data_IF_051005870323
#
_entry.id   IF_051005870323
#
_cell.length_a   1.000
_cell.length_b   1.000
_cell.length_c   1.000
_cell.angle_alpha   90.00
_cell.angle_beta   90.00
_cell.angle_gamma   90.00
#
_symmetry.space_group_name_H-M   'P 1'
#
loop_
_entity.id
_entity.type
_entity.pdbx_description
1 polymer ?
#
# COMPACT_ATOMS: atom_id res chain seq x y z
N UNK A 1 -22.81 17.20 5.44
CA UNK A 1 -22.40 15.18 5.72
C UNK A 1 -21.48 15.33 6.63
N UNK A 2 -22.29 14.46 8.01
CA UNK A 2 -22.13 14.93 9.37
C UNK A 2 -20.82 13.72 9.79
N UNK A 3 -19.69 13.98 10.41
CA UNK A 3 -18.34 13.77 10.60
C UNK A 3 -18.48 12.53 11.20
N UNK A 4 -20.07 11.53 11.44
CA UNK A 4 -19.98 10.34 12.23
C UNK A 4 -20.48 9.64 10.97
N UNK A 5 -21.03 10.00 9.85
CA UNK A 5 -21.66 9.13 8.98
C UNK A 5 -19.92 8.51 7.94
N UNK A 6 -18.88 9.18 8.33
CA UNK A 6 -17.52 9.21 7.49
C UNK A 6 -16.60 8.44 8.09
N UNK A 7 -16.79 7.85 9.44
CA UNK A 7 -16.39 6.67 9.83
C UNK A 7 -16.67 5.31 10.14
N UNK A 8 -17.98 5.33 8.95
CA UNK A 8 -18.20 3.85 8.95
C UNK A 8 -17.73 2.88 7.50
N UNK A 9 -17.61 2.28 7.98
CA UNK A 9 -17.59 0.90 6.90
C UNK A 9 -17.99 0.75 6.29
N UNK A 10 -18.02 1.71 4.79
CA UNK A 10 -18.97 1.27 3.48
C UNK A 10 -19.32 0.12 2.91
N UNK A 11 -19.64 -1.08 3.73
CA UNK A 11 -20.16 -2.38 2.93
C UNK A 11 -20.94 -2.54 1.84
N UNK A 12 -20.15 -2.86 0.36
CA UNK A 12 -21.11 -3.24 -0.79
C UNK A 12 -21.09 -4.51 -0.67
N UNK A 13 -22.51 -4.77 -0.46
CA UNK A 13 -22.75 -6.53 -0.90
C UNK A 13 -22.90 -6.53 -2.13
N UNK A 14 -22.12 -7.15 -3.09
CA UNK A 14 -23.02 -7.90 -4.43
C UNK A 14 -23.49 -9.39 -4.73
N UNK A 15 -24.46 -9.06 -5.05
CA UNK A 15 -25.30 -10.96 -4.52
C UNK A 15 -24.67 -11.79 -5.68
N UNK A 16 -24.16 -11.08 -6.32
CA UNK A 16 -23.17 -12.28 -7.62
C UNK A 16 -22.49 -11.57 -8.69
N UNK A 17 -20.89 -11.50 -8.53
CA UNK A 17 -20.01 -10.72 -9.77
C UNK A 17 -19.54 -11.93 -9.97
N UNK A 18 -18.95 -12.08 -11.26
CA UNK A 18 -18.32 -13.08 -12.09
C UNK A 18 -16.75 -11.83 -12.24
N UNK A 19 -15.77 -12.12 -11.35
CA UNK A 19 -14.32 -11.86 -11.50
C UNK A 19 -13.77 -11.82 -12.27
N UNK A 20 -12.79 -11.32 -13.38
CA UNK A 20 -11.82 -11.78 -13.90
C UNK A 20 -10.52 -11.08 -14.14
N UNK A 21 -9.73 -11.93 -13.28
CA UNK A 21 -8.67 -11.39 -13.06
C UNK A 21 -7.51 -11.35 -14.67
N UNK A 22 -7.54 -10.21 -15.11
CA UNK A 22 -6.53 -10.18 -16.39
C UNK A 22 -5.35 -9.13 -16.02
N UNK A 23 -4.25 -10.01 -16.17
CA UNK A 23 -2.74 -9.26 -17.03
C UNK A 23 -2.66 -9.30 -18.62
N UNK A 24 -2.14 -7.79 -18.60
CA UNK A 24 -2.49 -6.85 -19.74
C UNK A 24 -2.23 -7.40 -20.85
N UNK A 25 -2.50 -7.48 -21.91
CA UNK A 25 -1.83 -7.68 -23.09
C UNK A 25 -1.32 -6.69 -24.02
N UNK A 26 -0.15 -6.60 -24.31
CA UNK A 26 0.78 -5.86 -25.42
C UNK A 26 0.70 -6.62 -27.23
N UNK A 27 0.73 -6.12 -27.83
CA UNK A 27 0.86 -6.43 -29.29
C UNK A 27 1.97 -6.89 -29.49
N UNK A 28 3.01 -6.76 -28.66
CA UNK A 28 4.71 -7.25 -29.39
C UNK A 28 5.07 -8.38 -28.92
N UNK A 29 5.01 -9.11 -27.93
CA UNK A 29 5.15 -10.23 -27.10
C UNK A 29 4.07 -11.84 -27.13
N UNK A 30 4.15 -12.80 -27.41
CA UNK A 30 3.43 -14.15 -27.17
C UNK A 30 3.46 -14.03 -25.69
N UNK A 31 3.29 -13.29 -24.41
CA UNK A 31 2.70 -13.35 -23.51
C UNK A 31 1.32 -13.96 -23.06
N UNK A 32 1.37 -15.23 -22.92
CA UNK A 32 -0.15 -15.48 -22.63
C UNK A 32 -0.19 -16.23 -21.43
N UNK A 33 -1.59 -15.05 -20.88
CA UNK A 33 -1.51 -14.83 -19.11
C UNK A 33 -2.44 -15.92 -18.60
N UNK A 34 -1.91 -16.59 -17.62
CA UNK A 34 -3.11 -17.51 -16.90
C UNK A 34 -4.10 -16.79 -16.36
N UNK A 35 -5.62 -17.50 -16.57
CA UNK A 35 -7.37 -16.70 -16.33
C UNK A 35 -7.98 -17.33 -15.85
N UNK A 36 -8.38 -17.16 -14.37
CA UNK A 36 -9.03 -17.34 -13.03
C UNK A 36 -10.08 -16.86 -13.36
N UNK A 37 -11.66 -17.58 -13.09
CA UNK A 37 -12.66 -17.17 -12.85
C UNK A 37 -13.30 -17.96 -11.94
N UNK A 38 -13.88 -16.78 -11.06
CA UNK A 38 -14.77 -17.34 -9.85
C UNK A 38 -16.31 -16.82 -9.84
N UNK A 39 -16.86 -17.30 -9.69
CA UNK A 39 -18.48 -16.81 -9.30
C UNK A 39 -18.62 -17.11 -7.65
N UNK A 40 -19.19 -16.14 -7.03
CA UNK A 40 -19.81 -15.91 -5.38
C UNK A 40 -19.95 -14.92 -5.01
N UNK A 41 -20.83 -14.48 -3.82
CA UNK A 41 -20.81 -13.60 -2.67
C UNK A 41 -19.17 -12.94 -2.87
N UNK A 42 -19.37 -11.33 -2.92
CA UNK A 42 -18.47 -10.30 -2.80
C UNK A 42 -18.82 -9.34 -1.92
N UNK A 43 -17.84 -9.01 -1.45
CA UNK A 43 -17.91 -7.69 -0.30
C UNK A 43 -16.68 -6.80 -0.55
N UNK A 44 -16.93 -5.81 -0.84
CA UNK A 44 -16.11 -4.43 -0.76
C UNK A 44 -15.97 -3.82 0.38
N UNK A 45 -14.99 -3.36 0.61
CA UNK A 45 -14.45 -2.31 1.82
C UNK A 45 -14.37 -1.29 1.85
N UNK A 46 -14.27 -0.11 2.50
CA UNK A 46 -13.26 1.19 2.34
C UNK A 46 -13.06 1.11 3.17
N UNK A 47 -12.16 1.15 3.62
CA UNK A 47 -11.03 1.23 4.90
C UNK A 47 -10.49 3.11 4.70
N UNK A 48 -10.38 3.58 5.73
CA UNK A 48 -9.27 4.68 6.12
C UNK A 48 -10.59 5.98 6.36
N UNK A 49 -9.69 7.01 6.53
CA UNK A 49 -10.63 8.65 6.54
C UNK A 49 -10.48 9.38 5.56
N UNK A 50 -11.41 9.87 5.23
CA UNK A 50 -11.53 10.81 4.35
C UNK A 50 -10.41 12.23 4.17
N UNK A 51 -10.10 12.35 5.67
CA UNK A 51 -9.24 13.68 5.65
C UNK A 51 -7.88 13.17 5.61
N UNK A 52 -7.24 11.68 4.86
CA UNK A 52 -6.10 11.38 5.08
C UNK A 52 -5.94 10.32 4.11
N UNK A 53 -7.07 9.39 4.07
CA UNK A 53 -6.40 8.05 3.20
C UNK A 53 -7.51 7.43 3.15
N UNK A 54 -8.44 7.05 1.64
CA UNK A 54 -8.99 6.34 1.51
C UNK A 54 -8.72 4.75 0.91
N UNK A 55 -8.81 4.00 1.41
CA UNK A 55 -8.35 2.18 0.07
C UNK A 55 -9.60 1.62 0.17
N UNK A 56 -10.13 0.95 -1.07
CA UNK A 56 -10.81 -0.14 -1.28
C UNK A 56 -10.19 -1.43 -1.27
N UNK A 57 -10.91 -2.23 -1.19
CA UNK A 57 -10.56 -4.18 -0.81
C UNK A 57 -11.76 -4.97 -1.01
N UNK A 58 -11.67 -5.81 -1.85
CA UNK A 58 -12.69 -6.26 -2.24
C UNK A 58 -12.49 -7.88 -1.88
N UNK A 59 -13.29 -8.49 -1.21
CA UNK A 59 -12.79 -10.03 -0.48
C UNK A 59 -14.11 -11.01 -1.18
N UNK A 60 -14.19 -12.04 -0.81
CA UNK A 60 -15.47 -13.27 -0.55
C UNK A 60 -15.37 -14.28 -1.59
N UNK A 61 -16.52 -15.64 -1.59
CA UNK A 61 -16.21 -16.68 -2.22
C UNK A 61 -15.86 -16.48 -3.89
N UNK A 62 -16.06 -15.05 -4.35
CA UNK A 62 -15.65 -15.27 -5.62
C UNK A 62 -14.80 -14.64 -6.13
N UNK A 63 -13.89 -14.24 -5.04
CA UNK A 63 -12.74 -13.62 -5.43
C UNK A 63 -11.82 -14.82 -5.05
N UNK A 64 -11.99 -15.65 -4.18
CA UNK A 64 -11.20 -16.89 -3.87
C UNK A 64 -11.05 -17.95 -4.65
N UNK A 65 -12.22 -18.57 -5.49
CA UNK A 65 -12.39 -19.04 -6.31
C UNK A 65 -11.45 -18.45 -7.48
N UNK A 66 -11.53 -17.21 -7.81
CA UNK A 66 -10.79 -16.92 -9.20
C UNK A 66 -9.43 -17.14 -8.52
N UNK A 67 -8.92 -16.55 -7.70
CA UNK A 67 -7.71 -17.08 -7.25
C UNK A 67 -7.18 -18.43 -7.43
N UNK A 68 -7.71 -18.74 -6.94
CA UNK A 68 -7.51 -20.61 -6.60
C UNK A 68 -7.48 -21.15 -8.46
N UNK A 69 -8.64 -20.96 -9.14
CA UNK A 69 -8.74 -20.88 -10.46
C UNK A 69 -7.51 -20.79 -11.21
N UNK A 70 -6.40 -19.52 -10.82
CA UNK A 70 -5.59 -18.98 -11.41
C UNK A 70 -4.24 -19.40 -11.41
N UNK A 71 -4.35 -19.98 -9.90
CA UNK A 71 -2.88 -20.85 -9.29
C UNK A 71 -2.88 -22.07 -9.79
N UNK A 72 -3.89 -23.05 -10.70
CA UNK A 72 -3.99 -23.69 -11.27
C UNK A 72 -3.68 -23.61 -12.78
N UNK A 73 -4.07 -22.11 -13.61
CA UNK A 73 -3.73 -22.36 -14.99
C UNK A 73 -2.47 -21.81 -14.77
N UNK A 74 -1.89 -23.09 -16.41
CA UNK A 74 -0.55 -22.83 -16.82
C UNK A 74 -0.81 -21.48 -18.07
N UNK A 75 0.16 -20.54 -18.37
CA UNK A 75 0.26 -19.53 -19.65
C UNK A 75 -0.85 -19.70 -20.55
N UNK A 76 -1.77 -18.98 -20.93
CA UNK A 76 -3.00 -19.38 -21.92
C UNK A 76 -4.19 -20.18 -21.46
N UNK A 77 -3.68 -20.95 -20.58
CA UNK A 77 -5.16 -21.10 -20.19
C UNK A 77 -6.42 -20.49 -19.15
N UNK A 78 -7.28 -20.71 -19.49
CA UNK A 78 -8.62 -20.54 -18.73
C UNK A 78 -9.13 -21.65 -17.87
N UNK A 79 -9.29 -21.33 -16.38
CA UNK A 79 -10.10 -22.36 -15.49
C UNK A 79 -10.79 -21.48 -14.90
N UNK A 80 -12.59 -21.73 -14.69
CA UNK A 80 -13.60 -21.19 -14.15
C UNK A 80 -14.13 -22.14 -12.79
N UNK A 81 -14.59 -21.52 -12.38
CA UNK A 81 -15.52 -22.77 -11.28
C UNK A 81 -16.17 -23.25 -11.85
N UNK A 82 -16.94 -24.27 -11.00
CA UNK A 82 -18.27 -24.68 -11.22
C UNK A 82 -19.44 -24.11 -10.93
N UNK A 83 -19.34 -23.12 -10.55
CA UNK A 83 -20.67 -21.97 -10.38
C UNK A 83 -20.31 -20.64 -11.89
N UNK A 84 -19.27 -20.57 -12.28
CA UNK A 84 -18.89 -20.03 -12.99
C UNK A 84 -19.48 -21.25 -14.36
N UNK A 85 -19.18 -22.75 -14.53
CA UNK A 85 -19.08 -23.03 -15.89
C UNK A 85 -20.30 -23.93 -15.81
N UNK A 86 -21.46 -23.51 -14.80
CA UNK A 86 -23.11 -23.84 -15.08
C UNK A 86 -23.57 -23.03 -15.31
N UNK A 87 -23.22 -21.46 -15.46
CA UNK A 87 -23.60 -20.66 -16.15
C UNK A 87 -23.22 -20.27 -17.45
N UNK A 88 -22.26 -20.57 -17.63
CA UNK A 88 -21.11 -20.69 -18.81
C UNK A 88 -22.80 -22.14 -19.89
N UNK A 89 -22.62 -22.91 -19.48
CA UNK A 89 -23.59 -24.30 -19.61
C UNK A 89 -25.16 -23.80 -20.78
N UNK A 90 -25.49 -22.65 -19.22
CA UNK A 90 -26.66 -22.05 -19.49
C UNK A 90 -27.04 -20.86 -20.55
N UNK A 91 -26.43 -20.23 -21.12
CA UNK A 91 -25.92 -19.21 -22.27
C UNK A 91 -25.69 -20.24 -23.20
N UNK A 92 -24.28 -20.84 -23.38
CA UNK A 92 -23.42 -20.61 -24.97
C UNK A 92 -23.16 -22.82 -24.52
N UNK A 93 -24.50 -23.21 -24.80
CA UNK A 93 -24.15 -24.95 -24.76
C UNK A 93 -23.36 -24.65 -26.13
N UNK A 94 -22.23 -25.71 -26.21
CA UNK A 94 -21.59 -25.88 -27.86
C UNK A 94 -20.47 -25.53 -28.30
N UNK A 95 -19.66 -24.17 -27.65
CA UNK A 95 -18.83 -23.58 -27.78
C UNK A 95 -17.53 -23.29 -27.77
N UNK A 96 -17.66 -24.24 -26.83
CA UNK A 96 -16.20 -24.47 -26.36
C UNK A 96 -15.68 -26.07 -25.72
N UNK A 97 -14.40 -26.82 -25.41
CA UNK A 97 -14.37 -28.33 -25.12
C UNK A 97 -13.84 -27.32 -23.77
N UNK A 98 -14.07 -28.67 -22.56
CA UNK A 98 -13.99 -28.77 -21.42
C UNK A 98 -12.89 -30.33 -21.09
N UNK A 99 -12.69 -29.61 -19.39
CA UNK A 99 -11.48 -30.64 -19.09
C UNK A 99 -12.28 -30.64 -17.92
N UNK A 100 -12.86 -31.52 -16.51
CA UNK A 100 -12.87 -31.10 -15.18
C UNK A 100 -11.49 -31.29 -14.45
N UNK A 101 -11.25 -30.63 -13.92
CA UNK A 101 -10.43 -30.40 -12.49
C UNK A 101 -10.61 -30.81 -11.23
N UNK A 102 -9.88 -31.56 -10.33
CA UNK A 102 -9.97 -31.59 -8.63
C UNK A 102 -10.71 -30.30 -8.31
N UNK A 103 -11.19 -30.44 -7.39
CA UNK A 103 -12.01 -29.39 -6.41
C UNK A 103 -13.04 -28.48 -6.81
N UNK A 104 -13.48 -28.77 -8.02
CA UNK A 104 -14.78 -28.45 -8.06
C UNK A 104 -14.73 -27.04 -9.46
N UNK A 105 -13.19 -27.38 -10.16
CA UNK A 105 -13.00 -26.21 -10.89
C UNK A 105 -12.81 -27.04 -12.80
N UNK A 106 -13.23 -26.25 -13.95
CA UNK A 106 -12.98 -26.85 -14.91
C UNK A 106 -12.62 -26.10 -15.90
N UNK A 107 -11.27 -26.23 -16.79
CA UNK A 107 -10.50 -25.75 -17.65
C UNK A 107 -11.26 -25.69 -19.39
N UNK A 108 -11.38 -24.77 -19.61
CA UNK A 108 -12.09 -24.18 -21.02
C UNK A 108 -11.01 -24.20 -21.95
N UNK A 109 -11.59 -24.68 -23.76
CA UNK A 109 -10.53 -24.82 -24.46
C UNK A 109 -11.60 -24.86 -25.58
N UNK A 110 -10.38 -24.61 -27.08
CA UNK A 110 -11.16 -24.66 -28.20
C UNK A 110 -11.96 -23.47 -28.06
N UNK A 111 -12.10 -22.41 -27.41
CA UNK A 111 -13.17 -21.35 -27.41
C UNK A 111 -13.04 -20.47 -29.19
N UNK A 112 -12.29 -20.85 -29.47
CA UNK A 112 -11.97 -19.90 -31.26
C UNK A 112 -13.21 -19.43 -31.35
N UNK A 113 -14.48 -19.80 -31.65
CA UNK A 113 -15.85 -19.01 -32.45
C UNK A 113 -16.39 -17.73 -31.50
N UNK A 114 -15.73 -17.52 -29.94
CA UNK A 114 -16.17 -16.74 -29.39
C UNK A 114 -16.13 -15.45 -29.93
N UNK A 115 -16.34 -14.80 -30.91
CA UNK A 115 -16.23 -13.60 -31.48
C UNK A 115 -17.38 -12.43 -30.41
N UNK A 116 -16.92 -11.94 -29.45
CA UNK A 116 -18.04 -10.38 -28.94
C UNK A 116 -18.32 -9.58 -30.22
N UNK A 117 -19.43 -9.72 -30.41
CA UNK A 117 -19.92 -8.78 -31.17
C UNK A 117 -20.37 -7.39 -30.30
N UNK A 118 -20.50 -7.67 -29.35
CA UNK A 118 -20.81 -6.88 -28.11
C UNK A 118 -20.16 -5.54 -28.19
N UNK A 119 -19.84 -4.34 -28.23
CA UNK A 119 -18.92 -2.85 -27.92
C UNK A 119 -18.36 -3.42 -26.17
N UNK A 120 -17.28 -3.16 -26.09
CA UNK A 120 -16.75 -3.10 -25.09
C UNK A 120 -17.41 -1.75 -24.36
N UNK A 121 -18.03 -1.78 -23.45
CA UNK A 121 -18.40 -0.74 -22.55
C UNK A 121 -17.62 0.53 -22.92
N UNK A 122 -18.12 1.30 -22.95
CA UNK A 122 -17.08 2.81 -23.16
C UNK A 122 -16.89 3.64 -21.88
N UNK A 123 -16.08 3.23 -21.61
CA UNK A 123 -15.45 3.74 -20.10
C UNK A 123 -15.60 5.50 -20.05
N UNK A 124 -15.01 6.12 -21.12
CA UNK A 124 -15.36 7.42 -21.85
C UNK A 124 -16.48 8.27 -20.77
N UNK A 125 -17.86 7.51 -21.91
CA UNK A 125 -19.20 7.47 -20.80
C UNK A 125 -19.45 7.98 -19.72
N UNK A 126 -18.93 6.91 -18.89
CA UNK A 126 -19.28 6.99 -17.46
C UNK A 126 -18.46 8.38 -17.09
N UNK A 127 -17.38 9.17 -17.78
CA UNK A 127 -17.00 10.46 -17.02
C UNK A 127 -17.53 11.23 -17.93
N UNK A 128 -18.19 10.99 -18.24
CA UNK A 128 -19.29 12.88 -19.54
C UNK A 128 -19.93 12.75 -17.95
N UNK A 129 -20.58 11.60 -17.59
CA UNK A 129 -21.69 12.63 -15.96
C UNK A 129 -21.21 12.71 -14.92
N UNK A 130 -19.43 12.67 -14.83
CA UNK A 130 -18.79 12.92 -13.49
C UNK A 130 -18.65 14.36 -13.09
N UNK A 131 -19.44 14.58 -11.65
CA UNK A 131 -19.28 16.05 -11.41
C UNK A 131 -18.13 16.17 -10.63
N UNK A 132 -17.41 17.37 -10.78
CA UNK A 132 -16.49 18.10 -10.21
C UNK A 132 -16.36 17.67 -8.34
N UNK A 133 -17.48 17.24 -7.97
CA UNK A 133 -17.23 16.91 -6.57
C UNK A 133 -17.04 15.26 -6.38
N UNK A 134 -17.36 14.74 -7.60
CA UNK A 134 -17.20 13.02 -7.57
C UNK A 134 -15.90 12.99 -7.73
N UNK A 135 -15.32 13.76 -8.60
CA UNK A 135 -13.22 13.88 -8.99
C UNK A 135 -12.77 13.95 -7.56
N UNK A 136 -13.37 15.64 -7.03
CA UNK A 136 -12.65 15.50 -5.60
C UNK A 136 -12.28 14.41 -4.20
N UNK A 137 -13.92 13.61 -4.63
CA UNK A 137 -13.68 12.64 -3.57
C UNK A 137 -12.99 11.50 -3.82
N UNK A 138 -13.09 11.31 -5.41
CA UNK A 138 -11.91 10.35 -5.98
C UNK A 138 -10.13 10.38 -5.41
N UNK A 139 -9.64 11.42 -5.27
CA UNK A 139 -8.41 11.76 -4.96
C UNK A 139 -8.32 11.22 -3.78
N UNK A 140 -9.24 10.79 -2.91
CA UNK A 140 -8.65 10.61 -1.67
C UNK A 140 -7.90 9.20 -1.65
N UNK A 141 -8.68 8.67 -2.74
CA UNK A 141 -8.12 7.26 -3.17
C UNK A 141 -6.83 6.76 -3.75
N UNK A 142 -6.26 8.05 -4.17
CA UNK A 142 -5.29 8.39 -4.65
C UNK A 142 -3.75 8.09 -3.50
N UNK A 143 -2.89 7.56 -3.61
CA UNK A 143 -1.51 7.65 -3.02
C UNK A 143 -1.20 9.35 -2.93
N UNK A 144 -0.36 9.60 -1.47
CA UNK A 144 -0.25 11.39 -1.43
C UNK A 144 0.18 11.45 -2.17
N UNK A 145 1.23 11.03 -3.04
CA UNK A 145 2.08 11.33 -3.95
C UNK A 145 1.14 11.82 -5.68
N UNK A 146 0.08 11.33 -5.32
CA UNK A 146 -0.46 11.49 -6.70
C UNK A 146 -1.65 12.57 -6.63
N UNK A 147 -1.90 13.21 -5.45
CA UNK A 147 -3.20 13.99 -5.24
C UNK A 147 -2.95 15.57 -6.19
N UNK A 148 -2.11 15.66 -6.19
CA UNK A 148 -1.58 16.91 -6.73
C UNK A 148 -1.02 17.42 -8.01
N UNK A 149 -0.90 16.28 -8.52
CA UNK A 149 -0.95 16.03 -10.05
C UNK A 149 -1.88 16.49 -11.12
N UNK A 150 -1.79 17.29 -11.87
CA UNK A 150 -2.79 17.58 -12.52
C UNK A 150 -3.16 17.49 -14.25
N UNK A 151 -1.51 17.11 -14.16
CA UNK A 151 -0.97 16.93 -15.86
C UNK A 151 -0.59 15.63 -16.13
N UNK A 152 -0.63 15.37 -17.15
CA UNK A 152 -0.17 14.16 -18.03
C UNK A 152 1.55 14.50 -17.82
N UNK A 153 2.34 15.41 -18.07
CA UNK A 153 3.72 15.48 -18.09
C UNK A 153 4.21 15.17 -16.58
N UNK A 154 3.32 15.89 -15.27
CA UNK A 154 3.89 15.27 -14.19
C UNK A 154 3.58 14.10 -13.60
N UNK A 155 2.30 13.15 -14.24
CA UNK A 155 2.17 12.04 -14.45
C UNK A 155 3.20 10.86 -14.86
N UNK A 156 3.89 11.36 -15.93
CA UNK A 156 5.08 11.13 -16.63
C UNK A 156 6.56 11.29 -16.01
N UNK A 157 6.60 12.19 -14.99
CA UNK A 157 7.72 12.68 -14.14
C UNK A 157 7.61 11.36 -12.95
N UNK A 158 6.34 10.89 -12.41
CA UNK A 158 6.78 10.16 -11.05
C UNK A 158 6.57 8.63 -11.77
N UNK A 159 6.80 7.99 -13.10
CA UNK A 159 7.15 7.02 -13.36
C UNK A 159 8.82 6.70 -13.92
N UNK A 160 9.86 6.64 -12.81
CA UNK A 160 10.93 5.85 -12.93
C UNK A 160 11.09 4.69 -12.15
N UNK A 161 12.66 4.57 -12.99
CA UNK A 161 13.20 3.13 -12.06
C UNK A 161 13.94 3.82 -11.06
N UNK A 162 13.85 3.76 -9.52
CA UNK A 162 13.96 3.94 -8.38
C UNK A 162 14.53 3.10 -7.40
N UNK A 163 15.25 3.12 -6.68
CA UNK A 163 15.85 2.22 -5.62
C UNK A 163 14.65 2.67 -4.61
N UNK A 164 13.76 1.59 -3.84
CA UNK A 164 12.77 1.72 -3.19
C UNK A 164 12.85 0.39 -2.19
N UNK A 165 12.93 0.52 -0.75
CA UNK A 165 12.27 -0.73 -0.51
C UNK A 165 10.56 -1.09 -0.01
N UNK A 166 10.55 -2.25 -0.06
CA UNK A 166 9.20 -3.14 -0.03
C UNK A 166 8.75 -3.60 0.68
N UNK A 167 8.29 -3.12 1.74
CA UNK A 167 7.91 -3.94 2.86
C UNK A 167 6.10 -4.70 2.88
N UNK A 168 5.60 -6.13 3.02
CA UNK A 168 5.33 -6.53 3.19
C UNK A 168 4.62 -7.53 4.48
N UNK A 169 3.38 -6.98 4.63
CA UNK A 169 3.11 -7.59 6.16
C UNK A 169 1.74 -8.13 5.73
N UNK A 170 1.92 -9.82 6.04
CA UNK A 170 0.55 -10.37 6.12
C UNK A 170 0.72 -10.65 7.96
N UNK A 171 -0.94 -10.28 8.06
CA UNK A 171 -1.64 -10.46 9.01
C UNK A 171 -2.50 -11.63 9.02
N UNK A 172 -2.28 -12.65 10.07
CA UNK A 172 -2.93 -13.80 9.87
C UNK A 172 -4.07 -14.00 10.71
N UNK A 173 -5.20 -14.86 10.86
CA UNK A 173 -6.50 -14.81 11.53
C UNK A 173 -7.21 -13.69 11.62
N UNK A 174 -7.12 -13.05 10.75
CA UNK A 174 -8.49 -11.80 10.64
C UNK A 174 -9.62 -12.39 10.08
N UNK A 175 -10.83 -12.36 10.75
CA UNK A 175 -12.42 -12.91 9.74
C UNK A 175 -12.56 -11.18 9.06
N UNK A 176 -12.30 -11.29 7.62
CA UNK A 176 -12.92 -10.72 6.66
C UNK A 176 -14.06 -10.22 6.57
N UNK A 177 -14.76 -10.91 7.59
CA UNK A 177 -16.25 -10.41 7.72
C UNK A 177 -16.25 -9.55 9.20
N UNK A 178 -15.47 -9.21 9.98
CA UNK A 178 -15.36 -8.84 10.74
C UNK A 178 -14.94 -7.49 10.25
N UNK A 179 -16.41 -6.01 10.52
CA UNK A 179 -15.38 -4.58 10.11
C UNK A 179 -14.27 -4.06 10.39
N UNK A 180 -14.57 -4.44 12.24
CA UNK A 180 -14.35 -3.70 13.46
C UNK A 180 -12.13 -3.81 13.25
N UNK A 181 -11.93 -5.03 12.97
CA UNK A 181 -10.63 -5.77 12.86
C UNK A 181 -9.95 -5.23 11.76
N UNK A 182 -10.72 -5.22 10.56
CA UNK A 182 -10.05 -4.43 9.50
C UNK A 182 -9.86 -3.24 9.50
N UNK A 183 -10.91 -2.31 10.07
CA UNK A 183 -10.62 -1.46 10.33
C UNK A 183 -9.39 -0.78 10.83
N UNK A 184 -9.26 -1.13 12.24
CA UNK A 184 -8.18 -1.25 13.37
C UNK A 184 -7.22 -1.68 12.60
N UNK A 185 -7.03 -2.77 11.99
CA UNK A 185 -5.25 -3.12 11.42
C UNK A 185 -5.21 -2.19 10.26
N UNK A 186 -5.84 -1.72 9.05
CA UNK A 186 -6.10 -0.86 8.44
C UNK A 186 -5.22 0.59 9.51
N UNK A 187 -5.85 1.27 9.79
CA UNK A 187 -5.38 2.49 10.68
C UNK A 187 -4.26 2.11 11.37
N UNK A 188 -3.60 1.14 12.35
CA UNK A 188 -2.68 0.77 12.50
C UNK A 188 -1.28 0.84 11.73
N UNK A 189 -1.66 -0.01 10.67
CA UNK A 189 -0.65 0.01 9.65
C UNK A 189 -0.14 1.09 8.94
N UNK A 190 -1.77 2.07 8.80
CA UNK A 190 -1.46 3.24 8.29
C UNK A 190 -0.64 4.41 8.87
N UNK A 191 -0.83 4.49 10.20
CA UNK A 191 -0.24 5.11 11.20
C UNK A 191 1.34 4.75 11.30
N UNK A 192 1.56 3.84 11.02
CA UNK A 192 3.21 3.12 11.18
C UNK A 192 3.92 3.24 10.24
N UNK A 193 3.24 3.11 8.71
CA UNK A 193 3.71 3.58 7.46
C UNK A 193 4.00 5.43 7.32
N UNK A 194 2.82 5.95 7.84
CA UNK A 194 2.99 7.45 7.56
C UNK A 194 4.22 7.84 8.66
N UNK A 195 4.57 7.32 9.97
CA UNK A 195 5.44 7.76 11.14
C UNK A 195 6.73 7.91 10.33
N UNK A 196 6.37 6.30 10.02
CA UNK A 196 8.27 6.06 9.45
C UNK A 196 8.67 6.78 8.02
N UNK A 197 7.31 7.77 6.96
CA UNK A 197 7.58 8.01 5.59
C UNK A 197 7.08 7.20 4.69
N UNK A 198 6.70 5.87 5.11
CA UNK A 198 6.04 5.25 4.33
C UNK A 198 5.05 5.27 3.36
N UNK A 199 4.70 4.70 2.15
CA UNK A 199 3.49 4.80 1.66
C UNK A 199 2.42 3.54 1.71
N UNK A 200 1.58 3.34 2.58
CA UNK A 200 0.68 2.11 1.88
C UNK A 200 0.01 2.26 0.73
N UNK A 201 0.47 1.33 0.05
CA UNK A 201 0.17 1.36 -2.07
C UNK A 201 -0.99 0.49 -2.08
N UNK A 202 -0.91 -1.25 -1.48
CA UNK A 202 -2.44 -1.63 -2.03
C UNK A 202 -2.43 -2.38 -0.70
N UNK A 203 -3.43 -3.17 -0.43
CA UNK A 203 -4.35 -3.79 0.80
C UNK A 203 -4.74 -4.91 -0.15
N UNK A 204 -4.35 -6.82 0.38
CA UNK A 204 -4.89 -7.58 0.15
C UNK A 204 -6.02 -8.29 0.38
N UNK A 205 -6.75 -8.49 0.80
CA UNK A 205 -7.44 -9.44 1.90
C UNK A 205 -7.68 -11.10 1.04
N UNK A 206 -7.48 -12.17 1.42
CA UNK A 206 -7.67 -13.44 1.96
C UNK A 206 -8.67 -14.17 2.97
N UNK A 207 -8.93 -15.05 2.27
CA UNK A 207 -9.92 -15.91 3.39
C UNK A 207 -9.34 -16.03 4.69
N UNK A 208 -8.58 -16.05 5.50
CA UNK A 208 -8.36 -16.16 6.79
C UNK A 208 -6.78 -14.98 7.02
N UNK A 209 -6.78 -13.84 6.21
CA UNK A 209 -5.42 -12.98 7.44
C UNK A 209 -5.84 -11.78 5.97
N UNK A 210 -5.03 -11.08 5.78
CA UNK A 210 -4.65 -9.48 4.96
C UNK A 210 -3.26 -9.23 4.90
N UNK A 211 -2.87 -8.77 3.43
CA UNK A 211 -1.82 -8.36 3.33
C UNK A 211 -2.01 -6.94 2.70
N UNK A 212 -0.45 -6.50 3.61
CA UNK A 212 -0.25 -4.94 2.85
C UNK A 212 1.03 -4.78 2.27
N UNK A 213 1.09 -3.85 1.47
CA UNK A 213 2.39 -3.75 0.69
C UNK A 213 2.50 -1.93 1.12
N UNK A 214 3.79 -1.92 1.46
CA UNK A 214 4.09 -0.37 2.00
C UNK A 214 5.37 -0.68 1.01
N UNK A 215 5.46 0.83 0.61
CA UNK A 215 6.76 1.22 -0.14
C UNK A 215 7.27 2.95 0.56
N UNK A 216 8.69 2.48 0.77
CA UNK A 216 9.62 3.80 1.15
C UNK A 216 10.95 3.89 -0.15
N UNK A 217 10.70 5.14 0.00
CA UNK A 217 11.84 5.76 -1.01
C UNK A 217 11.03 5.63 -2.61
N UNK A 218 9.93 6.36 -2.42
CA UNK A 218 9.05 6.39 -3.60
C UNK A 218 9.73 8.19 -4.20
N UNK A 219 9.09 8.34 -5.82
CA UNK A 219 9.21 9.51 -5.86
C UNK A 219 8.82 10.81 -5.25
N UNK A 220 9.17 11.98 -5.02
CA UNK A 220 9.20 12.81 -3.94
C UNK A 220 9.24 12.55 -2.38
N UNK A 221 9.61 11.10 -2.21
CA UNK A 221 9.18 10.65 -0.45
C UNK A 221 10.52 10.01 -0.27
N UNK A 222 11.71 10.36 -1.10
CA UNK A 222 12.98 9.71 -0.35
C UNK A 222 13.63 10.14 0.78
N UNK A 223 14.14 9.28 1.52
CA UNK A 223 14.54 9.41 2.79
C UNK A 223 16.74 8.42 2.83
N UNK A 224 17.34 9.23 3.23
CA UNK A 224 18.66 8.86 3.24
C UNK A 224 18.92 7.10 4.00
N UNK A 225 17.62 6.75 4.37
CA UNK A 225 17.62 5.74 5.69
C UNK A 225 16.14 4.90 5.46
N UNK A 226 15.95 5.33 4.35
CA UNK A 226 14.45 4.34 3.69
C UNK A 226 14.51 3.33 4.64
N UNK A 227 15.38 2.40 4.34
CA UNK A 227 16.09 0.70 4.77
C UNK A 227 15.60 0.48 6.20
N UNK A 228 16.20 1.53 6.74
CA UNK A 228 15.87 1.29 8.36
C UNK A 228 14.88 1.90 8.96
N UNK A 229 14.11 2.89 8.03
CA UNK A 229 12.56 3.25 8.52
C UNK A 229 11.60 2.33 8.39
N UNK A 230 12.15 1.41 6.93
CA UNK A 230 10.84 0.22 6.93
C UNK A 230 10.86 -1.04 7.78
N UNK A 231 12.27 -0.84 8.25
CA UNK A 231 12.35 -1.99 9.63
C UNK A 231 11.59 -1.60 10.85
N UNK A 232 12.24 -0.26 11.09
CA UNK A 232 11.63 0.67 12.10
C UNK A 232 9.75 0.30 12.52
N UNK A 233 9.51 0.70 11.26
CA UNK A 233 7.88 0.36 10.70
C UNK A 233 7.33 -1.11 10.89
N UNK A 234 8.07 -1.87 10.15
CA UNK A 234 7.75 -3.67 10.71
C UNK A 234 8.00 -4.07 12.26
N UNK A 235 8.69 -3.15 12.68
CA UNK A 235 8.42 -3.60 14.41
C UNK A 235 7.92 -2.88 14.96
N UNK A 236 7.12 -1.47 14.69
CA UNK A 236 5.94 -1.14 15.31
C UNK A 236 4.72 -1.62 15.31
N UNK A 237 4.57 -2.38 13.96
CA UNK A 237 3.23 -3.31 13.46
C UNK A 237 3.31 -4.44 14.20
N UNK A 238 4.48 -5.25 14.33
CA UNK A 238 4.82 -6.50 14.88
C UNK A 238 4.55 -6.41 16.47
N UNK A 239 4.76 -5.02 17.16
CA UNK A 239 4.86 -4.46 18.36
C UNK A 239 2.91 -4.69 18.74
N UNK A 240 2.69 -4.06 17.94
CA UNK A 240 1.06 -4.12 18.64
C UNK A 240 0.30 -5.77 18.14
N UNK A 241 1.03 -6.58 18.08
CA UNK A 241 0.49 -7.62 18.56
C UNK A 241 -0.39 -8.05 19.53
N UNK A 242 -0.18 -7.14 20.59
CA UNK A 242 -1.16 -7.13 21.65
C UNK A 242 -2.79 -6.56 21.45
N UNK A 243 -2.88 -5.43 20.33
CA UNK A 243 -3.49 -4.51 20.28
C UNK A 243 -4.61 -5.64 18.97
N UNK A 244 -3.85 -5.77 18.07
CA UNK A 244 -4.79 -6.33 17.13
C UNK A 244 -5.31 -8.17 17.67
N UNK A 245 -3.96 -8.67 18.29
CA UNK A 245 -4.83 -10.26 18.56
C UNK A 245 -3.96 -10.95 17.45
N UNK A 246 -3.22 -10.15 16.73
CA UNK A 246 -2.81 -11.18 15.00
C UNK A 246 -1.18 -11.58 15.44
N UNK A 247 -0.87 -12.67 14.51
CA UNK A 247 0.66 -12.57 14.09
C UNK A 247 0.40 -12.11 12.80
N UNK A 248 2.16 -11.25 13.11
CA UNK A 248 2.05 -10.68 11.25
C UNK A 248 3.82 -11.72 11.03
N UNK A 249 3.65 -11.47 9.65
CA UNK A 249 4.59 -11.81 9.10
C UNK A 249 5.19 -11.15 8.08
N UNK A 250 6.56 -10.62 8.22
CA UNK A 250 7.34 -9.15 7.33
C UNK A 250 8.65 -9.66 6.61
N UNK A 251 7.63 -10.07 5.30
CA UNK A 251 9.16 -9.81 4.12
C UNK A 251 9.90 -7.98 3.65
N UNK A 252 11.15 -7.71 3.64
CA UNK A 252 11.67 -6.67 3.36
C UNK A 252 12.66 -7.25 2.44
N UNK A 253 12.87 -6.00 1.09
CA UNK A 253 13.67 -6.38 0.40
C UNK A 253 13.91 -4.90 -0.48
N UNK A 254 15.06 -4.51 -0.54
CA UNK A 254 15.59 -2.78 -0.97
C UNK A 254 16.41 -3.39 -2.74
N UNK A 255 15.91 -2.61 -3.62
CA UNK A 255 16.71 -2.06 -4.75
C UNK A 255 15.63 -1.93 -5.56
N UNK A 256 16.37 -1.13 -6.54
CA UNK A 256 15.61 -0.95 -7.96
C UNK A 256 14.60 -1.72 -8.41
N UNK A 257 12.95 -0.86 -8.11
CA UNK A 257 11.78 -1.27 -9.27
C UNK A 257 11.52 -0.18 -9.73
N UNK A 258 10.71 -0.26 -11.03
CA UNK A 258 10.09 0.72 -11.34
C UNK A 258 8.52 1.05 -10.77
N UNK A 259 8.67 2.16 -10.28
CA UNK A 259 7.60 2.92 -10.17
C UNK A 259 6.85 3.92 -10.60
N UNK A 260 5.59 3.42 -11.41
CA UNK A 260 4.66 4.69 -11.86
C UNK A 260 3.38 3.95 -12.88
N UNK A 261 3.22 5.14 -13.35
CA UNK A 261 1.49 4.55 -13.52
C UNK A 261 1.25 3.59 -14.87
N UNK A 262 0.55 2.36 -14.72
CA UNK A 262 0.42 1.40 -15.68
C UNK A 262 -1.05 1.15 -15.66
N UNK A 263 -0.97 0.76 -16.94
CA UNK A 263 -2.62 0.46 -17.58
C UNK A 263 -3.10 1.09 -19.05
N UNK A 264 -4.44 1.16 -19.25
CA UNK A 264 -5.18 1.39 -20.30
C UNK A 264 -5.17 3.43 -19.51
N UNK A 265 -4.78 4.57 -20.73
CA UNK A 265 -5.53 5.57 -20.51
C UNK A 265 -6.34 5.76 -19.46
N UNK A 266 -8.03 5.04 -19.72
CA UNK A 266 -9.17 5.06 -19.39
C UNK A 266 -9.32 4.04 -17.73
N UNK A 267 -8.02 3.55 -17.31
CA UNK A 267 -8.08 2.48 -16.14
C UNK A 267 -5.95 2.11 -16.04
N UNK A 268 -6.16 2.95 -15.01
CA UNK A 268 -4.24 2.76 -14.50
C UNK A 268 -4.43 2.92 -13.52
N UNK A 269 -2.94 2.36 -12.61
CA UNK A 269 -2.63 2.74 -11.01
C UNK A 269 -1.71 3.17 -11.05
N UNK A 270 -0.90 3.89 -10.03
CA UNK A 270 0.33 3.24 -9.47
C UNK A 270 0.86 2.74 -9.23
N UNK A 271 2.13 1.70 -9.59
CA UNK A 271 2.63 0.37 -9.98
C UNK A 271 3.81 0.52 -9.54
N UNK A 272 4.22 -0.55 -8.38
CA UNK A 272 5.63 -0.63 -8.40
C UNK A 272 6.10 -2.17 -8.54
N UNK A 273 7.01 -2.12 -9.45
CA UNK A 273 7.28 -3.37 -10.60
C UNK A 273 8.83 -3.90 -10.12
N UNK A 274 9.18 -4.71 -9.12
CA UNK A 274 10.32 -5.24 -9.70
C UNK A 274 10.85 -6.44 -8.75
N UNK A 275 11.92 -7.61 -9.16
CA UNK A 275 12.34 -8.50 -8.49
C UNK A 275 12.69 -8.40 -7.06
N UNK A 276 12.41 -7.16 -6.29
CA UNK A 276 12.33 -6.77 -4.89
C UNK A 276 11.23 -6.78 -4.54
N UNK A 277 10.25 -6.45 -5.08
CA UNK A 277 8.60 -6.65 -4.46
C UNK A 277 8.45 -8.13 -4.37
N UNK A 278 8.63 -8.84 -5.70
CA UNK A 278 8.51 -10.38 -5.84
C UNK A 278 8.92 -10.79 -4.61
N UNK A 279 10.36 -11.01 -3.98
CA UNK A 279 11.61 -11.19 -2.91
C UNK A 279 11.12 -10.92 -1.64
N UNK A 280 10.22 -9.61 -1.39
CA UNK A 280 9.76 -9.33 -0.49
C UNK A 280 8.61 -10.19 0.16
N UNK A 281 7.62 -10.51 -0.84
CA UNK A 281 6.48 -10.94 -0.85
C UNK A 281 7.10 -12.47 -0.54
N UNK A 282 7.92 -13.09 -1.20
CA UNK A 282 8.28 -14.48 -0.97
C UNK A 282 9.05 -14.83 0.14
N UNK A 283 9.70 -13.92 0.76
CA UNK A 283 10.36 -13.95 2.27
C UNK A 283 8.94 -13.85 3.41
N UNK A 284 8.53 -12.78 2.91
CA UNK A 284 7.32 -12.96 4.41
C UNK A 284 6.72 -14.50 4.32
N UNK A 285 5.80 -15.24 3.29
CA UNK A 285 5.13 -16.35 3.09
C UNK A 285 6.28 -17.63 3.56
N UNK A 286 7.93 -17.55 3.52
CA UNK A 286 8.92 -19.00 3.43
C UNK A 286 9.05 -18.46 4.92
N UNK A 287 9.54 -17.41 5.08
CA UNK A 287 9.69 -17.53 6.49
C UNK A 287 8.82 -17.43 7.85
N UNK A 288 8.12 -17.78 7.97
CA UNK A 288 6.88 -17.57 8.74
C UNK A 288 7.57 -17.43 10.45
N UNK A 289 8.44 -18.57 10.75
CA UNK A 289 9.00 -18.82 11.93
C UNK A 289 9.55 -17.75 12.51
N UNK A 290 9.93 -16.27 11.25
CA UNK A 290 10.32 -15.06 12.24
C UNK A 290 9.85 -13.84 11.79
N UNK A 291 9.52 -13.07 12.86
CA UNK A 291 8.68 -12.03 12.32
C UNK A 291 8.84 -11.09 11.57
N UNK A 292 10.19 -11.11 11.29
CA UNK A 292 10.49 -9.73 10.55
C UNK A 292 12.08 -10.06 9.64
N UNK A 293 12.04 -10.38 8.27
CA UNK A 293 12.80 -10.86 7.72
C UNK A 293 13.15 -9.75 6.23
N UNK A 294 14.48 -10.28 5.78
CA UNK A 294 14.72 -9.15 5.36
C UNK A 294 15.86 -9.72 4.39
N UNK A 295 16.25 -9.24 3.07
CA UNK A 295 17.18 -9.42 2.17
C UNK A 295 18.81 -8.76 2.44
N UNK A 296 19.46 -9.07 1.94
CA UNK A 296 21.26 -8.64 2.02
C UNK A 296 20.95 -7.32 1.43
N UNK A 297 20.20 -6.81 0.80
CA UNK A 297 20.53 -5.23 0.97
C UNK A 297 19.92 -4.56 1.57
N UNK A 298 18.94 -4.51 2.38
CA UNK A 298 18.04 -4.13 3.24
C UNK A 298 19.42 -4.25 4.26
N UNK A 299 19.92 -5.70 4.73
CA UNK A 299 20.49 -5.52 5.89
C UNK A 299 21.91 -4.57 5.92
N UNK A 300 22.70 -4.36 3.96
CA UNK A 300 23.80 -3.91 4.24
C UNK A 300 23.32 -1.89 4.59
N UNK A 301 22.05 -1.73 3.97
CA UNK A 301 21.90 -0.47 4.26
C UNK A 301 21.29 0.14 5.65
N UNK A 302 20.42 -0.66 6.26
CA UNK A 302 20.45 -0.33 7.67
C UNK A 302 21.23 -0.64 8.81
N UNK A 303 22.07 -1.66 8.85
CA UNK A 303 22.83 -2.49 9.89
C UNK A 303 23.73 -0.99 10.30
N UNK A 304 24.34 0.07 9.57
CA UNK A 304 24.85 1.30 10.05
C UNK A 304 23.84 2.19 11.28
N UNK A 305 22.63 2.26 10.90
CA UNK A 305 21.67 2.89 12.15
C UNK A 305 21.32 2.47 12.65
N UNK A 306 21.19 0.83 12.49
CA UNK A 306 20.59 0.15 13.57
C UNK A 306 21.44 -0.74 14.32
N UNK A 307 22.68 -1.05 13.74
CA UNK A 307 23.38 -1.54 14.73
C UNK A 307 23.40 -2.79 14.24
N UNK A 308 24.47 -4.12 13.77
CA UNK A 308 24.72 -5.11 13.57
C UNK A 308 24.42 -6.11 14.12
N UNK A 309 23.86 -6.05 15.68
CA UNK A 309 23.75 -6.85 16.52
C UNK A 309 22.03 -7.17 16.66
N UNK A 310 21.22 -6.35 16.05
CA UNK A 310 20.01 -6.66 15.43
C UNK A 310 19.66 -7.37 14.45
N UNK A 311 20.14 -7.59 13.75
CA UNK A 311 20.45 -8.69 12.61
C UNK A 311 21.04 -10.31 13.06
N UNK A 312 20.52 -11.37 12.55
CA UNK A 312 21.44 -12.45 12.69
C UNK A 312 20.55 -13.03 10.64
N UNK A 313 21.52 -13.90 10.43
CA UNK A 313 21.71 -14.45 9.08
C UNK A 313 20.65 -15.82 9.04
N UNK A 314 19.61 -15.70 8.14
CA UNK A 314 19.14 -17.11 8.03
C UNK A 314 19.45 -18.28 7.17
N UNK A 315 19.06 -19.76 7.30
CA UNK A 315 19.53 -20.31 6.48
C UNK A 315 18.74 -20.73 5.29
N UNK A 316 19.66 -20.44 3.97
CA UNK A 316 18.50 -19.59 2.63
C UNK A 316 17.42 -21.12 2.35
N UNK A 317 16.71 -20.47 1.81
CA UNK A 317 15.50 -21.28 1.50
C UNK A 317 15.01 -21.04 0.14
N UNK A 318 14.39 -22.14 -1.00
CA UNK A 318 14.28 -21.87 -2.04
C UNK A 318 12.96 -21.41 -2.25
N UNK A 319 12.61 -20.38 -3.49
CA UNK A 319 11.36 -19.91 -3.28
C UNK A 319 10.77 -19.78 -4.74
N UNK A 320 9.40 -20.08 -5.12
CA UNK A 320 8.95 -19.91 -6.82
C UNK A 320 9.78 -18.90 -7.28
N UNK A 321 9.97 -18.28 -8.58
CA UNK A 321 10.34 -17.06 -9.26
C UNK A 321 11.39 -16.40 -9.06
N UNK A 322 12.59 -17.27 -7.72
CA UNK A 322 13.44 -16.27 -7.15
C UNK A 322 14.51 -17.28 -7.59
N UNK A 323 15.46 -16.90 -8.91
CA UNK A 323 16.66 -17.52 -8.96
C UNK A 323 17.89 -18.12 -7.80
N UNK A 324 18.07 -16.30 -7.31
CA UNK A 324 18.67 -16.15 -6.41
C UNK A 324 18.42 -14.93 -5.08
N UNK A 325 18.11 -15.67 -4.08
CA UNK A 325 17.78 -15.18 -2.91
C UNK A 325 18.84 -14.15 -2.64
N UNK A 326 20.15 -14.64 -2.73
CA UNK A 326 21.21 -13.99 -2.08
C UNK A 326 21.06 -14.16 -0.46
N UNK A 327 21.85 -14.03 0.53
CA UNK A 327 21.87 -14.03 2.36
C UNK A 327 20.57 -12.91 2.46
N UNK A 328 19.99 -13.83 3.65
CA UNK A 328 18.75 -13.34 3.90
C UNK A 328 18.66 -13.17 5.40
N UNK A 329 18.09 -12.55 6.41
CA UNK A 329 18.56 -12.24 7.64
C UNK A 329 17.32 -11.65 8.31
N UNK A 330 17.30 -12.33 9.93
CA UNK A 330 16.06 -11.95 10.62
C UNK A 330 16.53 -10.28 11.45
N UNK A 331 15.42 -9.57 11.37
CA UNK A 331 15.77 -8.49 12.62
C UNK A 331 15.14 -8.64 13.94
N UNK A 332 16.25 -8.57 14.92
CA UNK A 332 15.05 -8.71 16.36
C UNK A 332 14.66 -7.63 16.80
N UNK A 333 13.13 -8.01 17.04
CA UNK A 333 12.42 -7.08 17.68
C UNK A 333 13.26 -6.43 18.79
N UNK A 334 12.56 -4.75 18.85
CA UNK A 334 12.62 -4.11 19.96
C UNK A 334 11.43 -3.96 20.50
N UNK A 335 11.79 -4.67 22.00
CA UNK A 335 10.59 -3.87 22.90
C UNK A 335 10.34 -2.62 22.99
N UNK A 336 9.87 -1.85 22.49
CA UNK A 336 10.00 -0.53 22.50
C UNK A 336 8.49 -0.09 21.40
N UNK A 337 7.28 -0.05 22.29
CA UNK A 337 6.31 0.73 21.46
C UNK A 337 6.24 2.14 21.69
N UNK A 338 6.43 2.61 19.94
CA UNK A 338 6.53 4.13 19.91
C UNK A 338 4.61 4.54 20.10
N UNK A 339 4.32 5.20 21.14
CA UNK A 339 2.77 5.59 20.79
C UNK A 339 2.56 5.97 19.36
N UNK A 340 1.03 5.88 19.01
CA UNK A 340 0.16 6.66 17.95
C UNK A 340 -0.62 6.90 18.58
N UNK A 341 -0.10 8.30 18.86
CA UNK A 341 -1.17 9.31 19.12
C UNK A 341 -1.02 10.35 18.07
N UNK A 342 -2.16 11.35 18.12
CA UNK A 342 -2.55 12.08 16.99
C UNK A 342 -1.17 13.56 17.60
N UNK A 343 -0.80 13.34 16.13
CA UNK A 343 1.04 14.29 15.98
C UNK A 343 0.03 15.81 16.75
N UNK A 344 0.66 16.44 17.07
CA UNK A 344 0.42 17.82 17.36
C UNK A 344 0.94 18.66 16.29
N UNK A 345 0.67 18.85 15.29
CA UNK A 345 1.36 19.75 14.08
C UNK A 345 0.81 20.84 14.23
N UNK A 346 1.76 22.67 14.31
CA UNK A 346 2.02 23.15 14.25
C UNK A 346 1.86 23.89 12.58
N UNK A 347 1.10 24.45 12.36
CA UNK A 347 0.74 25.10 10.98
C UNK A 347 1.19 26.68 10.76
N UNK A 348 2.10 26.85 10.28
CA UNK A 348 2.65 28.10 9.58
C UNK A 348 2.50 28.21 8.59
N UNK A 349 1.92 29.78 8.08
CA UNK A 349 1.86 30.35 7.13
C UNK A 349 3.09 31.48 7.10
N UNK A 350 3.82 31.45 5.92
CA UNK A 350 4.85 32.33 5.43
C UNK A 350 4.41 33.84 4.28
N UNK A 351 4.36 34.76 5.27
CA UNK A 351 4.27 36.03 4.29
C UNK A 351 5.71 36.79 4.33
N UNK A 352 5.37 37.19 2.80
CA UNK A 352 6.76 38.23 2.51
C UNK A 352 6.97 39.78 2.46
N UNK A 353 5.28 40.19 2.69
CA UNK A 353 5.26 41.61 3.34
C UNK A 353 6.32 41.83 4.47
N UNK A 354 6.22 43.48 4.99
CA UNK A 354 6.86 43.83 5.87
C UNK A 354 6.58 42.97 7.19
N UNK A 355 4.97 42.83 7.20
CA UNK A 355 4.56 41.92 7.96
C UNK A 355 5.17 40.59 8.59
N UNK A 356 6.31 40.22 7.93
CA UNK A 356 6.71 38.70 8.36
C UNK A 356 7.85 38.39 9.06
N UNK A 357 8.40 39.99 10.18
CA UNK A 357 8.67 39.72 11.37
C UNK A 357 7.70 39.10 12.32
N UNK A 358 6.80 39.26 12.00
CA UNK A 358 5.49 38.36 13.06
C UNK A 358 5.14 36.99 13.05
N UNK A 359 5.38 36.46 11.66
CA UNK A 359 5.22 35.13 11.52
C UNK A 359 6.94 34.48 11.81
N UNK A 360 8.04 34.82 12.04
CA UNK A 360 9.12 34.62 12.40
C UNK A 360 9.28 34.70 14.10
N UNK A 361 8.59 35.52 14.42
CA UNK A 361 8.47 35.33 15.90
C UNK A 361 7.57 34.44 16.24
N UNK A 362 6.16 34.21 15.42
CA UNK A 362 5.37 32.70 15.96
C UNK A 362 6.20 31.88 15.79
N UNK A 363 6.96 31.34 14.58
CA UNK A 363 8.03 30.12 14.71
C UNK A 363 9.54 30.22 15.93
N UNK A 364 9.32 31.20 16.23
CA UNK A 364 10.10 31.09 17.60
C UNK A 364 9.66 31.04 18.48
N UNK A 365 8.46 31.29 18.78
CA UNK A 365 7.30 30.90 20.39
C UNK A 365 7.50 29.68 19.65
N UNK A 366 6.91 29.23 18.52
CA UNK A 366 6.41 28.00 18.54
C UNK A 366 8.02 26.94 19.13
N UNK A 367 8.62 27.17 18.64
CA UNK A 367 9.72 26.70 19.36
C UNK A 367 10.24 26.55 20.41
N UNK A 368 10.06 27.78 21.13
CA UNK A 368 10.46 27.93 22.35
C UNK A 368 9.26 27.23 23.25
N UNK A 369 8.07 27.20 23.08
CA UNK A 369 6.95 26.31 23.84
C UNK A 369 7.38 24.60 23.94
N UNK A 370 7.84 24.54 22.67
CA UNK A 370 7.96 23.17 22.47
C UNK A 370 9.54 22.66 23.60
N UNK A 371 10.23 24.04 23.91
CA UNK A 371 10.94 23.38 25.21
C UNK A 371 10.73 23.69 26.70
N UNK A 372 9.48 23.77 26.76
CA UNK A 372 8.91 24.41 28.25
C UNK A 372 8.98 23.14 28.79
N UNK A 373 9.12 23.28 30.00
CA UNK A 373 9.17 21.88 30.95
C UNK A 373 7.88 21.62 31.08
N UNK A 374 6.77 22.10 31.13
CA UNK A 374 5.15 21.84 31.26
C UNK A 374 4.73 20.94 29.98
N UNK A 375 5.26 21.69 28.73
CA UNK A 375 4.53 21.06 27.53
C UNK A 375 5.86 19.69 27.00
N UNK A 376 7.16 19.98 27.69
CA UNK A 376 8.04 18.58 27.66
C UNK A 376 7.56 17.53 28.42
N UNK A 377 6.68 17.88 29.53
CA UNK A 377 6.32 16.52 30.44
C UNK A 377 5.08 16.03 29.50
N UNK A 378 4.42 16.91 28.45
CA UNK A 378 3.65 15.87 28.08
C UNK A 378 4.09 15.47 26.54
N UNK A 379 4.95 15.75 26.05
CA UNK A 379 6.00 15.39 25.09
C UNK A 379 6.79 14.49 25.50
N UNK A 380 6.79 13.92 26.74
CA UNK A 380 7.93 13.21 26.87
C UNK A 380 6.90 11.75 27.38
N UNK A 381 5.65 12.02 27.51
CA UNK A 381 4.20 11.26 27.33
C UNK A 381 3.53 10.51 26.35
N UNK A 382 3.79 11.42 25.48
CA UNK A 382 3.52 10.98 24.17
C UNK A 382 4.95 11.09 23.08
N UNK A 383 5.12 10.07 22.80
CA UNK A 383 6.61 9.94 21.89
C UNK A 383 6.96 10.21 21.22
N UNK A 384 5.81 11.48 20.18
CA UNK A 384 5.94 11.72 19.10
C UNK A 384 6.88 12.94 19.00
N UNK A 385 7.83 13.23 17.95
CA UNK A 385 8.86 14.59 17.95
C UNK A 385 6.82 15.15 17.43
N UNK A 386 7.54 16.84 18.00
CA UNK A 386 6.47 18.01 17.65
C UNK A 386 6.62 18.01 16.09
N UNK A 387 5.81 18.19 15.11
CA UNK A 387 5.73 18.25 13.42
C UNK A 387 5.34 19.92 13.28
N UNK A 388 6.43 20.78 12.56
CA UNK A 388 6.10 22.13 12.05
C UNK A 388 5.75 21.83 11.06
N UNK A 389 4.56 22.28 10.13
CA UNK A 389 4.03 21.83 8.61
C UNK A 389 3.85 24.10 8.37
N UNK A 390 5.21 23.88 7.27
CA UNK A 390 4.57 25.31 6.68
C UNK A 390 4.32 25.61 5.28
N UNK A 391 3.17 25.92 5.83
CA UNK A 391 1.95 25.75 4.37
C UNK A 391 1.62 27.63 3.91
N UNK A 392 1.35 27.33 2.33
CA UNK A 392 1.27 28.42 1.78
C UNK A 392 1.35 28.19 0.33
N UNK A 393 1.20 29.10 -0.59
CA UNK A 393 0.91 29.38 -1.88
C UNK A 393 2.66 29.35 -2.43
N UNK A 394 2.60 28.85 -3.95
CA UNK A 394 3.69 28.69 -4.62
C UNK A 394 4.59 30.09 -4.62
N UNK A 395 5.89 29.95 -4.71
CA UNK A 395 7.00 31.10 -4.05
C UNK A 395 6.71 32.18 -3.11
N UNK A 396 5.62 31.60 -1.87
CA UNK A 396 5.55 31.88 -0.33
C UNK A 396 6.90 32.17 0.21
N UNK A 397 7.84 31.67 0.00
CA UNK A 397 9.04 31.50 0.82
C UNK A 397 9.31 30.36 1.78
N UNK A 398 8.85 28.93 1.35
CA UNK A 398 8.29 28.22 2.61
C UNK A 398 9.74 27.72 2.75
N UNK A 399 10.60 27.14 1.30
CA UNK A 399 12.08 26.45 1.19
C UNK A 399 12.75 27.98 2.01
N UNK A 400 12.81 29.29 2.50
CA UNK A 400 13.79 29.85 3.27
C UNK A 400 12.83 30.40 4.84
N UNK A 401 11.91 29.94 4.84
CA UNK A 401 11.24 29.12 6.35
C UNK A 401 11.64 28.55 6.55
N UNK A 402 11.61 27.40 5.94
CA UNK A 402 12.42 25.70 6.44
C UNK A 402 13.68 25.83 7.10
N UNK A 403 14.94 26.60 6.02
CA UNK A 403 15.77 26.93 6.51
C UNK A 403 15.94 27.73 7.93
N UNK A 404 15.18 28.84 8.11
CA UNK A 404 15.24 30.12 9.09
C UNK A 404 14.94 28.63 10.18
N UNK A 405 13.99 28.13 10.29
CA UNK A 405 13.14 27.30 11.09
C UNK A 405 14.51 26.11 11.62
N UNK A 406 15.38 25.64 11.03
CA UNK A 406 16.72 24.49 11.36
C UNK A 406 17.51 25.49 12.11
N UNK A 407 17.82 26.99 11.51
CA UNK A 407 19.08 27.37 12.29
C UNK A 407 18.50 28.02 13.49
N UNK A 408 17.15 28.54 13.66
CA UNK A 408 16.95 29.02 14.75
C UNK A 408 16.59 27.73 15.98
N UNK A 409 16.41 26.51 15.41
CA UNK A 409 16.47 25.39 16.23
C UNK A 409 17.81 24.99 16.73
N UNK A 410 18.51 24.91 16.13
CA UNK A 410 19.86 24.78 16.32
C UNK A 410 20.58 26.18 17.22
N UNK A 411 20.30 26.82 16.90
CA UNK A 411 20.45 28.14 17.93
C UNK A 411 19.95 27.85 19.88
N UNK A 412 18.77 27.19 19.55
CA UNK A 412 18.28 26.58 20.54
C UNK A 412 18.50 25.41 21.42
N UNK A 413 19.70 25.02 20.46
CA UNK A 413 20.23 23.76 21.18
C UNK A 413 18.96 22.40 21.05
N UNK A 414 18.23 22.44 19.90
CA UNK A 414 17.57 21.43 19.21
C UNK A 414 19.24 20.30 18.60
N UNK A 415 19.05 19.21 18.85
CA UNK A 415 20.13 18.59 17.98
C UNK A 415 19.89 17.45 17.11
#
# INVERSE_FOLDING_TARGET
MDEDTCKGVLQSYSRSVVILQLLFSSHKSDLLFPQGIGKGPVVTWILGSPQDFLLYVTAGHGIAEAHQAEEMCSSGEIIVSKAVFSTLETVRAKTFTTTELLDGFVKISDYSSLSSEEPHPERSKLFEECLDEHITVSKIFLIPSLRDLQTEEELSYISELTMVTILFISLKNIDVEEPQILDKTFDIVLACAKLQGGILNKMLLFDKGCTYLIVFGLPGQKHADDAARSLLCANDIVNRHDEIQLEASVGVATGTCYCGIVGHPQRQEYTVIGNRVNLAARIMVKYQEEPIVLDSTTYHLSRQSLGDACFYQLPGKKMKGIESAGRIYAYRIRSQKVPVAESSVFVLEPSLSAEGEDSKGKLVTCLKSMLDEEERSKIQSTSLLPVILVEGPSNSGKSYYTYFAVIEAEKMGYK
#
